data_IF_592158715572
#
_entry.id   IF_592158715572
#
_cell.length_a   1.000
_cell.length_b   1.000
_cell.length_c   1.000
_cell.angle_alpha   90.00
_cell.angle_beta   90.00
_cell.angle_gamma   90.00
#
_symmetry.space_group_name_H-M   'P 1'
#
loop_
_entity.id
_entity.type
_entity.pdbx_description
1 polymer ?
#
# COMPACT_ATOMS: atom_id res chain seq x y z
N UNK A 1 -5.84 1.24 4.62
CA UNK A 1 -5.34 0.44 3.58
C UNK A 1 -5.00 -0.93 4.71
N UNK A 2 -3.90 -1.11 5.61
CA UNK A 2 -3.53 -2.06 6.65
C UNK A 2 -4.32 -2.47 7.80
N UNK A 3 -5.31 -1.70 7.98
CA UNK A 3 -6.32 -1.71 8.95
C UNK A 3 -7.21 -2.46 8.19
N UNK A 4 -8.03 -2.09 7.18
CA UNK A 4 -8.76 -3.30 6.41
C UNK A 4 -8.13 -4.75 6.02
N UNK A 5 -6.89 -4.40 5.42
CA UNK A 5 -6.28 -5.79 5.33
C UNK A 5 -5.99 -6.54 6.41
N UNK A 6 -5.98 -6.29 7.75
CA UNK A 6 -6.24 -7.22 9.09
C UNK A 6 -6.96 -7.54 9.38
N UNK A 7 -8.45 -7.23 8.50
CA UNK A 7 -9.56 -7.56 9.20
C UNK A 7 -9.64 -8.59 8.23
N UNK A 8 -9.64 -8.49 7.14
CA UNK A 8 -9.56 -9.65 5.91
C UNK A 8 -8.52 -11.00 6.07
N UNK A 9 -7.71 -10.20 6.62
CA UNK A 9 -6.50 -11.40 7.28
C UNK A 9 -7.25 -12.42 8.78
N UNK A 10 -8.24 -11.85 9.35
CA UNK A 10 -8.83 -12.30 10.01
C UNK A 10 -9.97 -13.16 9.94
N UNK A 11 -11.05 -12.87 8.68
CA UNK A 11 -12.29 -13.24 8.46
C UNK A 11 -11.38 -14.56 7.39
N UNK A 12 -10.60 -14.23 6.96
CA UNK A 12 -10.08 -15.41 5.84
C UNK A 12 -10.08 -16.95 6.48
N UNK A 13 -10.31 -17.74 4.86
CA UNK A 13 -9.34 -19.28 4.87
C UNK A 13 -8.27 -19.30 5.23
N UNK A 14 -7.95 -20.08 5.83
CA UNK A 14 -6.13 -20.16 6.01
C UNK A 14 -5.42 -20.63 4.71
N UNK A 15 -6.40 -20.81 3.97
CA UNK A 15 -5.62 -20.91 2.44
C UNK A 15 -5.69 -19.89 1.49
N UNK A 16 -6.37 -18.59 2.45
CA UNK A 16 -6.22 -17.36 1.83
C UNK A 16 -5.65 -16.45 2.25
N UNK A 17 -5.49 -16.53 3.50
CA UNK A 17 -4.18 -15.92 4.13
C UNK A 17 -2.60 -15.59 4.08
N UNK A 18 -1.99 -16.64 3.03
CA UNK A 18 -1.07 -16.23 2.47
C UNK A 18 -1.00 -15.05 2.06
N UNK A 19 -2.48 -14.90 0.65
CA UNK A 19 -1.78 -14.02 -0.17
C UNK A 19 -2.04 -12.49 1.09
N UNK A 20 -2.99 -12.69 1.56
CA UNK A 20 -2.97 -11.39 2.42
C UNK A 20 -1.97 -10.93 3.10
N UNK A 21 -1.22 -12.20 3.68
CA UNK A 21 -0.15 -11.88 4.38
C UNK A 21 1.19 -11.11 3.45
N UNK A 22 1.38 -11.46 1.82
CA UNK A 22 1.91 -10.92 1.21
C UNK A 22 1.47 -9.46 0.83
N UNK A 23 0.19 -9.10 1.00
CA UNK A 23 0.12 -8.04 0.51
C UNK A 23 0.36 -7.11 1.49
N UNK A 24 0.11 -7.61 2.73
CA UNK A 24 0.37 -6.82 4.22
C UNK A 24 1.83 -6.42 4.21
N UNK A 25 2.47 -7.16 3.78
CA UNK A 25 4.31 -6.57 3.42
C UNK A 25 4.75 -6.29 2.38
N UNK A 26 4.07 -6.36 1.32
CA UNK A 26 4.23 -5.37 0.41
C UNK A 26 4.05 -4.05 0.73
N UNK A 27 2.69 -3.42 1.41
CA UNK A 27 2.22 -2.71 2.15
C UNK A 27 3.28 -2.06 3.77
N UNK A 28 3.59 -2.39 4.16
CA UNK A 28 4.68 -2.58 5.29
C UNK A 28 5.80 -1.87 4.71
N UNK A 29 6.29 -2.44 3.93
CA UNK A 29 7.70 -2.07 3.09
C UNK A 29 7.78 -1.06 1.78
N UNK A 30 6.70 -0.91 1.45
CA UNK A 30 6.21 0.34 0.46
C UNK A 30 5.99 1.87 1.74
N UNK A 31 5.82 1.33 2.87
CA UNK A 31 5.35 2.90 2.97
C UNK A 31 6.46 2.85 4.34
N UNK A 32 7.56 2.21 4.31
CA UNK A 32 9.20 2.23 4.72
C UNK A 32 10.13 3.07 3.96
N UNK A 33 9.53 2.68 2.93
CA UNK A 33 10.48 3.58 1.64
C UNK A 33 9.89 4.40 1.45
N UNK A 34 8.35 5.34 1.44
CA UNK A 34 7.78 6.47 1.64
C UNK A 34 8.72 7.30 2.32
N UNK A 35 8.74 6.43 3.52
CA UNK A 35 9.07 7.10 5.05
C UNK A 35 10.33 7.61 4.64
N UNK A 36 10.97 6.61 4.31
CA UNK A 36 12.76 6.96 4.22
C UNK A 36 13.03 7.85 3.19
N UNK A 37 12.23 8.03 2.41
CA UNK A 37 11.67 9.00 0.99
C UNK A 37 12.20 10.58 1.29
N UNK A 38 10.77 10.45 2.36
CA UNK A 38 10.73 11.84 3.09
C UNK A 38 11.50 12.33 3.76
N UNK A 39 12.16 11.18 4.42
CA UNK A 39 13.47 11.88 5.27
C UNK A 39 14.78 12.13 4.58
N UNK A 40 14.77 11.84 3.40
CA UNK A 40 15.93 12.02 2.74
C UNK A 40 15.38 12.86 1.66
N UNK A 41 14.71 13.98 1.76
CA UNK A 41 14.52 14.64 0.20
C UNK A 41 15.72 15.20 -0.56
N UNK A 42 15.73 15.15 -1.70
CA UNK A 42 16.39 15.32 -2.60
C UNK A 42 15.92 16.86 -3.39
N UNK A 43 17.32 17.20 -3.33
CA UNK A 43 17.65 18.89 -3.71
C UNK A 43 17.88 19.82 -2.37
N UNK A 44 18.44 19.40 -1.62
CA UNK A 44 18.40 20.30 -0.20
C UNK A 44 18.97 21.23 -0.39
N UNK A 45 18.12 22.62 -0.29
CA UNK A 45 18.63 23.92 -0.61
C UNK A 45 18.19 24.00 -1.37
N UNK A 46 17.23 23.78 -2.41
CA UNK A 46 16.89 24.49 -3.70
C UNK A 46 15.42 23.92 -3.74
N UNK A 47 14.91 24.77 -3.38
CA UNK A 47 13.46 25.17 -3.63
C UNK A 47 12.32 24.51 -4.44
N UNK A 48 12.83 24.45 -5.35
CA UNK A 48 12.07 24.55 -6.78
C UNK A 48 12.41 22.66 -7.00
N UNK A 49 13.26 22.57 -6.81
CA UNK A 49 14.19 21.13 -7.07
C UNK A 49 13.06 19.84 -5.21
N UNK A 50 13.39 20.86 -4.54
CA UNK A 50 12.68 20.40 -3.21
C UNK A 50 10.71 19.70 -3.65
N UNK A 51 10.13 21.22 -3.98
CA UNK A 51 8.73 20.97 -4.67
C UNK A 51 8.63 19.58 -5.62
N UNK A 52 9.45 19.70 -6.93
CA UNK A 52 9.23 18.74 -7.74
C UNK A 52 9.47 17.51 -6.78
N UNK A 53 10.41 17.07 -6.27
CA UNK A 53 10.62 15.63 -5.29
C UNK A 53 9.77 15.58 -4.91
N UNK A 54 9.00 16.45 -3.91
CA UNK A 54 7.47 15.74 -3.13
C UNK A 54 6.37 15.77 -4.21
N UNK A 55 6.17 16.34 -5.12
CA UNK A 55 5.07 16.17 -6.26
C UNK A 55 5.14 14.97 -6.79
N UNK A 56 6.23 14.54 -7.07
CA UNK A 56 6.86 13.06 -7.53
C UNK A 56 6.32 11.86 -6.55
N UNK A 57 6.57 12.57 -5.49
CA UNK A 57 6.51 11.28 -4.22
C UNK A 57 5.37 11.33 -4.10
N UNK A 58 4.73 12.52 -4.09
CA UNK A 58 2.94 12.63 -3.91
C UNK A 58 2.28 11.55 -4.64
N UNK A 59 2.71 11.70 -6.42
CA UNK A 59 1.78 11.21 -7.38
C UNK A 59 2.17 9.80 -6.91
N UNK A 60 3.53 9.10 -6.78
CA UNK A 60 3.96 7.48 -6.74
C UNK A 60 3.15 7.04 -5.41
N UNK A 61 3.04 7.81 -4.30
CA UNK A 61 2.06 7.36 -2.84
C UNK A 61 0.77 6.86 -3.78
N UNK A 62 0.00 8.09 -4.28
CA UNK A 62 -1.28 8.19 -4.71
C UNK A 62 -1.30 6.79 -5.70
N UNK A 63 -0.69 6.49 -6.29
CA UNK A 63 -0.72 5.39 -7.63
C UNK A 63 -0.77 4.07 -6.37
N UNK A 64 0.14 3.60 -5.74
CA UNK A 64 0.48 3.12 -4.68
C UNK A 64 -0.96 2.88 -3.88
N UNK A 65 -1.71 3.83 -3.25
CA UNK A 65 -2.64 3.55 -2.46
C UNK A 65 -3.93 2.65 -3.32
N UNK A 66 -4.29 3.41 -4.52
CA UNK A 66 -5.16 3.10 -5.40
C UNK A 66 -4.46 1.94 -6.03
N UNK A 67 -3.22 1.37 -6.29
CA UNK A 67 -3.62 -0.31 -6.86
C UNK A 67 -3.66 -1.49 -5.32
N UNK A 68 -3.30 -0.74 -3.93
CA UNK A 68 -3.63 -1.21 -3.37
C UNK A 68 -5.08 -1.52 -2.41
N UNK A 69 -5.98 -0.37 -3.03
CA UNK A 69 -7.06 -0.13 -2.91
C UNK A 69 -8.46 -1.52 -3.64
N UNK A 70 -7.28 -1.18 -4.94
CA UNK A 70 -7.77 -2.50 -5.99
C UNK A 70 -7.83 -3.49 -5.37
N UNK A 71 -6.53 -4.27 -5.08
CA UNK A 71 -6.64 -5.62 -4.46
C UNK A 71 -6.95 -5.84 -3.39
N UNK A 72 -7.20 -5.16 -2.44
CA UNK A 72 -8.25 -4.60 -1.16
C UNK A 72 -9.39 -5.43 -1.72
N UNK A 73 -10.36 -4.54 -2.22
CA UNK A 73 -11.62 -4.95 -3.30
C UNK A 73 -11.38 -6.08 -3.81
N UNK A 74 -11.10 -6.59 -4.31
CA UNK A 74 -10.64 -7.78 -5.36
C UNK A 74 -11.02 -9.34 -4.12
N UNK A 75 -9.99 -8.78 -3.20
CA UNK A 75 -9.77 -9.63 -2.09
C UNK A 75 -11.40 -10.03 -1.19
N UNK A 76 -11.68 -9.21 -1.34
CA UNK A 76 -13.26 -8.73 -0.09
C UNK A 76 -14.30 -9.42 -1.15
N UNK A 77 -14.64 -8.90 -2.33
CA UNK A 77 -15.51 -9.70 -3.50
C UNK A 77 -15.07 -11.07 -3.63
N UNK A 78 -13.73 -11.62 -3.69
CA UNK A 78 -13.55 -12.87 -3.41
C UNK A 78 -14.22 -13.79 -2.56
N UNK A 79 -14.20 -13.06 -1.40
CA UNK A 79 -14.12 -13.43 0.45
C UNK A 79 -15.98 -13.65 0.16
N UNK A 80 -16.97 -12.72 -0.35
CA UNK A 80 -17.91 -12.74 -0.10
C UNK A 80 -18.74 -14.15 -1.25
N UNK A 81 -18.07 -13.93 -2.30
CA UNK A 81 -18.43 -15.34 -2.85
C UNK A 81 -18.32 -16.87 -2.22
N UNK A 82 -19.44 -17.56 -2.41
CA UNK A 82 -19.48 -18.43 -1.56
C UNK A 82 -19.08 -19.69 -2.57
N UNK A 83 -17.94 -20.65 -1.60
CA UNK A 83 -17.39 -21.75 -2.28
C UNK A 83 -18.53 -22.92 -2.60
N UNK A 84 -18.44 -23.21 -4.39
CA UNK A 84 -19.43 -23.55 -4.86
C UNK A 84 -19.18 -25.48 -4.25
#
# INVERSE_FOLDING_TARGET
MLFDLSILHAVASEERKPAIEELISKVIDSENDFIARISHTDGRGEAKLVRKYYSKLQEEYLHFANEIEGEVNKLGDELLTPEA
#
